data_IF_035244474962
#
_entry.id   IF_035244474962
#
_cell.length_a   1.000
_cell.length_b   1.000
_cell.length_c   1.000
_cell.angle_alpha   90.00
_cell.angle_beta   90.00
_cell.angle_gamma   90.00
#
_symmetry.space_group_name_H-M   'P 1'
#
loop_
_entity.id
_entity.type
_entity.pdbx_description
1 polymer ?
#
# COMPACT_ATOMS: atom_id res chain seq x y z
N UNK A 1 -5.68 17.66 21.94
CA UNK A 1 -6.43 17.12 20.35
C UNK A 1 -8.09 16.32 21.06
N UNK A 2 -8.92 17.51 20.99
CA UNK A 2 -10.22 17.30 21.63
C UNK A 2 -10.64 16.33 20.73
N UNK A 3 -11.47 15.38 21.76
CA UNK A 3 -12.20 14.33 21.19
C UNK A 3 -13.69 14.32 21.15
N UNK A 4 -14.07 14.64 20.07
CA UNK A 4 -16.02 15.16 19.76
C UNK A 4 -16.08 13.40 20.52
N UNK A 5 -16.78 13.52 21.56
CA UNK A 5 -17.57 12.34 22.00
C UNK A 5 -18.76 12.64 22.31
N UNK A 6 -20.27 12.33 20.98
CA UNK A 6 -21.39 12.71 21.83
C UNK A 6 -21.61 11.99 22.86
N UNK A 7 -21.76 12.48 24.13
CA UNK A 7 -22.60 11.91 25.11
C UNK A 7 -23.78 12.00 25.35
N UNK A 8 -24.33 10.41 24.69
CA UNK A 8 -25.49 10.39 24.75
C UNK A 8 -25.87 9.34 26.25
N UNK A 9 -26.46 10.29 27.54
CA UNK A 9 -26.27 9.96 28.59
C UNK A 9 -28.33 9.60 28.50
N UNK A 10 -27.84 7.73 28.69
CA UNK A 10 -29.61 7.18 28.91
C UNK A 10 -29.52 7.28 30.21
N UNK A 11 -30.47 8.09 31.14
CA UNK A 11 -30.75 7.34 32.33
C UNK A 11 -32.63 6.94 32.21
N UNK A 12 -32.56 5.84 32.80
CA UNK A 12 -33.97 5.42 33.31
C UNK A 12 -34.14 4.84 33.90
N UNK A 13 -34.99 5.47 35.27
CA UNK A 13 -35.73 4.42 35.91
C UNK A 13 -36.72 5.02 37.19
N UNK A 14 -38.05 4.73 36.57
CA UNK A 14 -39.27 5.56 37.67
C UNK A 14 -39.74 6.90 37.50
N UNK A 15 -40.60 7.14 36.59
CA UNK A 15 -41.81 7.89 37.11
C UNK A 15 -42.02 9.38 36.51
N UNK A 16 -41.43 9.73 35.45
CA UNK A 16 -41.93 10.81 34.99
C UNK A 16 -40.76 11.24 33.53
N UNK A 17 -41.35 10.62 32.25
CA UNK A 17 -40.53 10.79 31.40
C UNK A 17 -40.67 12.12 30.75
N UNK A 18 -39.83 13.09 31.35
CA UNK A 18 -39.39 14.29 30.53
C UNK A 18 -37.81 13.82 30.18
N UNK A 19 -37.74 13.34 28.72
CA UNK A 19 -36.81 13.28 28.18
C UNK A 19 -36.35 14.84 27.33
N UNK A 20 -35.23 15.39 28.60
CA UNK A 20 -34.63 16.61 27.92
C UNK A 20 -33.81 15.98 27.39
N UNK A 21 -33.71 16.11 26.03
CA UNK A 21 -32.66 16.33 25.15
C UNK A 21 -31.63 17.08 25.60
N UNK A 22 -30.08 16.38 25.34
CA UNK A 22 -28.70 17.51 26.03
C UNK A 22 -28.69 18.20 24.99
N UNK A 23 -28.51 19.86 25.46
CA UNK A 23 -28.13 20.94 24.26
C UNK A 23 -27.03 20.19 23.78
N UNK A 24 -27.24 20.87 22.42
CA UNK A 24 -26.47 20.80 21.31
C UNK A 24 -25.56 22.08 21.43
N UNK A 25 -24.37 21.80 21.47
CA UNK A 25 -22.95 22.99 21.52
C UNK A 25 -22.38 23.01 20.37
N UNK A 26 -22.62 23.90 19.13
CA UNK A 26 -22.22 24.37 18.03
C UNK A 26 -21.37 25.15 18.17
N UNK A 27 -20.32 24.85 17.84
CA UNK A 27 -19.12 26.03 17.58
C UNK A 27 -18.42 26.15 16.24
N UNK A 28 -18.15 27.33 16.03
CA UNK A 28 -17.56 27.76 14.78
C UNK A 28 -17.11 29.00 14.69
N UNK A 29 -16.53 29.35 13.45
CA UNK A 29 -15.58 30.41 13.19
C UNK A 29 -16.01 31.00 11.28
N UNK A 30 -16.70 32.30 11.68
CA UNK A 30 -16.62 33.20 10.41
C UNK A 30 -15.45 33.41 9.54
N UNK A 31 -15.40 33.72 8.37
CA UNK A 31 -14.34 34.07 7.99
C UNK A 31 -14.68 35.17 6.46
N UNK A 32 -13.54 35.56 5.56
CA UNK A 32 -13.99 36.31 4.87
C UNK A 32 -14.47 35.24 3.56
N UNK A 33 -14.56 34.05 3.48
CA UNK A 33 -15.06 32.94 2.66
C UNK A 33 -16.48 32.65 3.14
N UNK A 34 -16.93 33.25 4.20
CA UNK A 34 -18.75 32.78 3.97
C UNK A 34 -19.63 34.03 3.53
N UNK A 35 -20.99 33.99 3.22
CA UNK A 35 -21.44 34.55 2.29
C UNK A 35 -21.61 35.92 3.14
N UNK A 36 -22.29 36.76 2.96
CA UNK A 36 -22.63 37.96 3.73
C UNK A 36 -23.98 38.26 3.34
N UNK A 37 -24.40 39.11 4.18
CA UNK A 37 -26.15 39.28 4.17
C UNK A 37 -26.27 41.37 5.01
N UNK A 38 -26.83 41.60 4.46
CA UNK A 38 -27.23 43.14 4.98
C UNK A 38 -28.19 43.10 6.69
N UNK A 39 -27.32 43.39 7.40
CA UNK A 39 -28.15 43.15 8.68
C UNK A 39 -29.27 43.37 9.02
N UNK A 40 -29.94 42.85 9.44
CA UNK A 40 -31.67 42.74 9.67
C UNK A 40 -31.82 43.59 11.17
N UNK A 41 -32.39 44.39 11.57
CA UNK A 41 -32.92 45.65 12.59
C UNK A 41 -33.75 44.30 13.80
N UNK A 42 -32.80 45.01 14.47
CA UNK A 42 -33.09 44.26 16.18
C UNK A 42 -34.73 44.74 16.51
N UNK A 43 -35.32 44.20 16.77
CA UNK A 43 -36.71 44.18 16.84
C UNK A 43 -37.09 45.91 17.74
N UNK A 44 -36.46 46.06 18.12
CA UNK A 44 -36.44 47.12 19.03
C UNK A 44 -36.55 48.68 18.48
N UNK A 45 -36.48 48.68 17.39
CA UNK A 45 -36.88 49.60 16.83
C UNK A 45 -35.96 50.91 16.14
N UNK A 46 -34.71 50.59 16.34
CA UNK A 46 -33.29 51.22 16.00
C UNK A 46 -33.36 50.78 14.28
N UNK A 47 -33.34 52.25 13.54
CA UNK A 47 -33.29 52.06 11.84
C UNK A 47 -31.72 51.81 11.90
N UNK A 48 -32.09 50.53 11.04
CA UNK A 48 -30.71 50.24 10.24
C UNK A 48 -29.97 51.51 9.43
N UNK A 49 -28.38 51.18 10.10
CA UNK A 49 -27.72 52.36 8.92
C UNK A 49 -27.37 51.33 7.82
N UNK A 50 -27.76 51.27 6.74
CA UNK A 50 -28.18 50.64 5.20
C UNK A 50 -26.71 50.51 4.83
N UNK A 51 -26.15 49.13 5.04
CA UNK A 51 -24.37 48.97 4.16
C UNK A 51 -23.83 48.39 5.38
N UNK A 52 -24.24 47.72 6.40
CA UNK A 52 -23.26 46.77 7.04
C UNK A 52 -23.88 45.58 6.25
N UNK A 53 -22.57 45.03 5.66
CA UNK A 53 -22.71 43.67 5.57
C UNK A 53 -22.18 42.48 6.12
N UNK A 54 -22.67 41.96 6.90
CA UNK A 54 -22.17 40.48 8.01
C UNK A 54 -22.06 39.22 7.05
N UNK A 55 -20.69 39.15 7.66
CA UNK A 55 -21.00 37.35 7.66
C UNK A 55 -21.87 36.98 7.70
N UNK A 56 -22.44 35.31 7.66
CA UNK A 56 -23.72 34.83 8.30
C UNK A 56 -22.82 33.37 7.78
N UNK A 57 -23.48 32.92 8.89
CA UNK A 57 -24.03 31.09 9.00
C UNK A 57 -25.35 30.35 8.85
N UNK A 58 -25.90 29.69 8.27
CA UNK A 58 -27.05 29.14 7.89
C UNK A 58 -27.02 27.19 8.98
N UNK A 59 -27.93 27.55 9.91
CA UNK A 59 -27.61 25.71 10.16
C UNK A 59 -29.65 25.78 10.17
N UNK A 60 -29.53 25.24 8.95
CA UNK A 60 -30.51 24.03 8.79
C UNK A 60 -30.91 23.24 10.38
N UNK A 61 -31.99 23.56 10.57
CA UNK A 61 -32.95 22.50 12.21
C UNK A 61 -34.01 22.42 11.59
N UNK A 62 -34.51 21.07 12.08
CA UNK A 62 -35.68 20.35 11.95
C UNK A 62 -36.39 19.44 13.26
N UNK A 63 -37.15 20.23 13.50
CA UNK A 63 -38.34 19.79 14.78
C UNK A 63 -38.58 18.42 14.81
N UNK A 64 -38.93 17.37 15.71
CA UNK A 64 -38.96 16.25 15.85
C UNK A 64 -40.98 16.65 16.25
N UNK A 65 -41.53 17.11 17.18
CA UNK A 65 -42.96 17.51 17.49
C UNK A 65 -43.38 18.49 17.34
N UNK A 66 -45.28 18.98 17.45
CA UNK A 66 -45.64 20.29 17.37
C UNK A 66 -45.07 20.98 18.45
N UNK A 67 -45.26 21.84 18.65
CA UNK A 67 -45.64 22.91 20.03
C UNK A 67 -43.97 22.87 20.54
N UNK A 68 -43.17 22.29 19.95
CA UNK A 68 -41.57 22.30 20.57
C UNK A 68 -40.73 23.77 20.40
N UNK A 69 -39.88 23.80 21.45
CA UNK A 69 -39.15 25.33 21.48
C UNK A 69 -38.26 25.34 21.23
N UNK A 70 -37.32 25.91 20.49
CA UNK A 70 -35.93 26.36 20.27
C UNK A 70 -35.49 27.43 21.10
N UNK A 71 -34.66 26.92 22.14
CA UNK A 71 -33.58 28.09 22.60
C UNK A 71 -32.10 27.92 22.02
N UNK A 72 -31.44 29.37 22.06
CA UNK A 72 -30.55 28.95 21.11
C UNK A 72 -29.73 30.50 21.95
N UNK A 73 -28.42 30.40 22.55
CA UNK A 73 -28.08 30.81 23.34
C UNK A 73 -26.59 30.78 23.25
N UNK A 74 -25.94 32.66 22.40
CA UNK A 74 -24.73 32.24 22.06
C UNK A 74 -23.83 32.32 23.54
N UNK A 75 -22.70 31.66 23.49
CA UNK A 75 -21.43 31.54 24.35
C UNK A 75 -20.99 33.38 24.68
N UNK A 76 -19.77 32.47 25.79
CA UNK A 76 -18.92 33.95 26.14
C UNK A 76 -17.90 34.32 25.09
N UNK A 77 -17.88 34.75 23.86
CA UNK A 77 -16.64 35.70 23.16
C UNK A 77 -16.87 36.99 23.31
N UNK A 78 -15.85 37.62 23.95
CA UNK A 78 -15.90 39.07 24.86
C UNK A 78 -14.78 39.90 23.85
N UNK A 79 -14.97 39.73 22.27
CA UNK A 79 -14.63 40.24 21.11
C UNK A 79 -15.25 40.35 19.96
N UNK A 80 -16.36 39.62 20.18
CA UNK A 80 -17.36 39.91 19.25
C UNK A 80 -18.39 39.78 19.40
N UNK A 81 -19.42 41.18 18.37
CA UNK A 81 -20.95 41.09 19.01
C UNK A 81 -21.56 39.82 17.73
N UNK A 82 -22.62 39.43 18.16
CA UNK A 82 -23.53 38.32 18.09
C UNK A 82 -25.22 38.80 17.22
N UNK A 83 -25.78 38.42 16.04
CA UNK A 83 -26.63 38.42 16.24
C UNK A 83 -27.29 36.82 15.60
N UNK A 84 -28.39 36.17 16.27
CA UNK A 84 -29.44 35.37 16.16
C UNK A 84 -30.56 35.62 15.14
N UNK A 85 -31.02 34.89 14.40
CA UNK A 85 -32.08 34.77 13.49
C UNK A 85 -33.07 33.39 13.37
N UNK A 86 -34.15 32.93 13.36
CA UNK A 86 -35.07 31.86 13.16
C UNK A 86 -35.89 32.70 12.35
N UNK A 87 -35.66 31.95 11.11
CA UNK A 87 -36.39 32.19 9.60
C UNK A 87 -37.43 30.60 9.71
N UNK A 88 -38.42 30.70 9.10
CA UNK A 88 -39.39 29.64 8.15
C UNK A 88 -39.15 29.37 6.97
N UNK A 89 -38.09 30.09 6.40
CA UNK A 89 -37.70 30.22 5.27
C UNK A 89 -36.67 31.41 4.88
N UNK A 90 -35.20 31.01 4.41
CA UNK A 90 -34.68 32.19 4.87
C UNK A 90 -33.55 32.69 3.35
N UNK A 91 -33.91 34.16 2.61
CA UNK A 91 -33.11 34.60 1.26
C UNK A 91 -32.21 35.28 1.71
N UNK A 92 -30.65 35.11 1.53
CA UNK A 92 -30.11 36.32 1.82
C UNK A 92 -30.30 37.77 1.37
N UNK A 93 -30.55 37.99 0.08
CA UNK A 93 -30.75 38.92 -0.54
C UNK A 93 -32.26 39.70 0.15
N UNK A 94 -32.87 39.18 1.13
CA UNK A 94 -33.86 39.88 1.38
C UNK A 94 -33.72 38.95 2.90
N UNK A 95 -32.96 39.31 4.13
CA UNK A 95 -32.66 39.10 5.39
C UNK A 95 -34.02 39.46 6.48
N UNK A 96 -34.79 40.39 5.76
CA UNK A 96 -36.10 40.89 6.38
C UNK A 96 -37.16 40.12 6.52
N UNK A 97 -36.76 39.37 5.60
CA UNK A 97 -38.57 38.49 5.35
C UNK A 97 -38.64 37.15 5.91
N UNK A 98 -39.98 36.70 6.41
CA UNK A 98 -40.04 35.52 6.94
C UNK A 98 -39.25 35.07 8.60
N UNK A 99 -38.76 36.08 9.39
CA UNK A 99 -38.00 36.07 10.84
C UNK A 99 -39.73 35.58 11.35
N UNK A 100 -39.17 34.98 12.41
CA UNK A 100 -40.06 33.92 13.23
C UNK A 100 -39.49 34.63 14.85
N UNK A 101 -38.31 34.45 14.80
CA UNK A 101 -37.70 35.31 16.28
C UNK A 101 -36.19 35.86 15.68
N UNK A 102 -35.20 37.23 16.50
CA UNK A 102 -34.56 37.55 16.22
C UNK A 102 -34.29 38.30 17.58
N UNK A 103 -32.21 38.18 17.69
CA UNK A 103 -31.82 38.92 19.25
C UNK A 103 -30.61 39.19 19.07
N UNK A 104 -30.19 40.35 19.07
CA UNK A 104 -28.77 40.90 18.41
C UNK A 104 -28.02 41.23 20.11
N UNK A 105 -28.80 41.83 21.19
CA UNK A 105 -28.03 41.93 22.48
C UNK A 105 -28.50 42.16 23.65
N UNK A 106 -29.73 41.03 23.90
CA UNK A 106 -30.37 41.06 25.21
C UNK A 106 -29.45 41.62 26.33
N UNK A 107 -30.06 42.87 26.65
CA UNK A 107 -28.78 43.28 27.72
C UNK A 107 -27.93 43.54 28.64
N UNK A 108 -26.77 43.90 27.91
CA UNK A 108 -25.73 44.13 28.49
C UNK A 108 -25.00 42.88 28.37
N UNK A 109 -23.97 43.26 27.90
CA UNK A 109 -22.62 42.07 27.34
C UNK A 109 -22.96 41.01 26.83
N UNK A 110 -22.48 40.34 25.69
CA UNK A 110 -22.34 40.49 24.00
C UNK A 110 -22.69 39.06 23.99
N UNK A 111 -23.98 38.42 24.15
CA UNK A 111 -24.47 36.97 24.07
C UNK A 111 -26.45 36.93 23.46
N UNK A 112 -26.19 37.10 22.39
CA UNK A 112 -27.57 36.68 21.64
C UNK A 112 -28.35 35.58 21.98
N UNK A 113 -29.31 36.07 22.61
CA UNK A 113 -29.87 34.59 23.05
C UNK A 113 -31.64 34.57 22.12
N UNK A 114 -32.39 33.69 21.94
CA UNK A 114 -33.31 33.28 21.25
C UNK A 114 -33.94 32.65 21.82
N UNK A 115 -35.13 32.50 21.81
CA UNK A 115 -36.54 32.01 22.93
C UNK A 115 -37.73 31.37 21.61
N UNK A 116 -37.85 30.78 20.91
CA UNK A 116 -39.37 30.48 19.95
C UNK A 116 -39.97 29.33 20.62
N UNK A 117 -40.75 29.54 21.10
CA UNK A 117 -42.11 28.04 21.16
C UNK A 117 -43.18 28.03 20.35
N UNK A 118 -43.75 27.10 20.22
CA UNK A 118 -44.67 27.03 19.21
C UNK A 118 -44.41 26.20 17.35
N UNK A 119 -43.41 26.06 17.21
CA UNK A 119 -42.41 25.17 16.55
C UNK A 119 -43.48 23.97 15.82
N UNK A 120 -43.60 24.27 14.11
CA UNK A 120 -44.37 23.39 13.74
C UNK A 120 -43.99 22.19 13.97
N UNK A 121 -44.29 20.89 13.68
CA UNK A 121 -43.73 19.25 13.64
C UNK A 121 -43.07 19.10 12.26
N UNK A 122 -42.08 18.35 12.33
CA UNK A 122 -41.17 17.69 11.06
C UNK A 122 -40.87 18.92 10.15
N UNK A 123 -40.66 20.31 10.77
CA UNK A 123 -40.50 21.38 9.81
C UNK A 123 -39.22 22.08 9.89
N UNK A 124 -38.36 22.15 8.56
CA UNK A 124 -36.98 22.80 8.54
C UNK A 124 -37.22 24.32 8.80
N UNK A 125 -36.42 24.84 9.52
CA UNK A 125 -36.40 26.10 10.01
C UNK A 125 -35.04 26.58 10.01
N UNK A 126 -34.56 27.71 9.91
CA UNK A 126 -33.26 28.69 9.35
C UNK A 126 -32.94 29.27 10.12
N UNK A 127 -31.67 28.63 11.09
CA UNK A 127 -30.99 29.96 12.26
C UNK A 127 -29.69 29.74 11.48
N UNK A 128 -29.54 31.67 11.33
CA UNK A 128 -29.17 32.59 10.92
C UNK A 128 -27.78 33.20 12.15
N UNK A 129 -26.78 32.54 11.89
CA UNK A 129 -25.86 33.57 12.92
C UNK A 129 -24.74 33.78 12.27
N UNK A 130 -24.70 35.30 13.00
CA UNK A 130 -23.43 36.43 12.30
C UNK A 130 -22.81 36.49 13.79
N UNK A 131 -21.22 36.79 13.67
CA UNK A 131 -20.66 37.13 14.93
C UNK A 131 -19.44 37.84 14.05
N UNK A 132 -19.47 38.91 14.28
CA UNK A 132 -18.42 39.79 14.04
C UNK A 132 -17.64 41.13 15.08
N UNK A 133 -16.66 41.40 14.55
CA UNK A 133 -15.42 42.03 15.90
C UNK A 133 -16.28 43.40 16.17
N UNK A 134 -16.56 44.19 17.47
CA UNK A 134 -17.26 45.40 17.30
C UNK A 134 -16.24 46.66 17.29
N UNK A 135 -16.75 47.53 16.22
CA UNK A 135 -16.05 48.26 15.17
C UNK A 135 -15.21 49.56 16.12
N UNK A 136 -14.13 49.15 17.41
CA UNK A 136 -13.72 49.74 18.04
C UNK A 136 -12.01 49.22 18.24
N UNK A 137 -11.60 48.28 17.26
CA UNK A 137 -10.47 48.04 17.49
C UNK A 137 -10.27 47.79 15.94
N UNK A 138 -9.40 48.19 15.23
CA UNK A 138 -9.04 48.25 13.72
C UNK A 138 -7.70 46.97 13.53
N UNK A 139 -7.41 46.13 14.80
CA UNK A 139 -6.41 45.15 14.67
C UNK A 139 -6.99 43.87 14.26
N UNK A 140 -8.29 43.61 14.17
CA UNK A 140 -8.65 42.33 14.17
C UNK A 140 -9.69 42.03 12.69
N UNK A 141 -9.31 40.54 12.09
CA UNK A 141 -10.40 40.41 11.15
C UNK A 141 -11.55 40.49 11.79
N UNK A 142 -12.44 41.05 10.30
CA UNK A 142 -14.14 41.62 10.96
C UNK A 142 -14.59 40.49 11.54
N UNK A 143 -14.28 39.14 11.55
CA UNK A 143 -14.95 38.21 11.68
C UNK A 143 -14.51 37.37 12.65
N UNK A 144 -16.06 36.85 13.88
CA UNK A 144 -15.76 36.59 15.19
C UNK A 144 -16.14 34.73 14.92
N UNK A 145 -15.31 34.39 15.86
CA UNK A 145 -15.78 32.85 16.72
C UNK A 145 -17.07 32.75 16.93
N UNK A 146 -17.57 31.93 17.33
CA UNK A 146 -18.67 31.32 18.24
C UNK A 146 -18.72 30.01 19.27
N UNK A 147 -19.60 30.57 19.89
CA UNK A 147 -20.25 29.37 20.62
C UNK A 147 -21.98 29.18 20.91
N UNK A 148 -22.44 28.18 20.53
CA UNK A 148 -23.90 28.18 20.87
C UNK A 148 -24.44 27.33 21.03
N UNK A 149 -25.48 27.14 21.92
CA UNK A 149 -25.87 26.38 22.82
C UNK A 149 -27.53 26.23 22.35
N UNK A 150 -28.29 25.33 21.69
CA UNK A 150 -29.40 24.58 20.99
C UNK A 150 -29.70 23.82 22.43
N UNK A 151 -31.26 24.35 22.83
CA UNK A 151 -31.64 23.70 23.38
C UNK A 151 -33.04 23.54 22.63
N UNK A 152 -33.98 21.86 23.19
CA UNK A 152 -34.95 21.60 22.21
C UNK A 152 -35.17 20.16 21.54
N UNK A 153 -36.47 20.33 20.78
CA UNK A 153 -36.20 18.72 20.21
C UNK A 153 -36.29 18.96 19.03
N UNK A 154 -35.20 19.09 18.43
CA UNK A 154 -34.70 19.61 17.35
C UNK A 154 -33.15 18.42 16.67
N UNK A 155 -33.08 18.55 15.02
CA UNK A 155 -32.27 17.90 14.91
C UNK A 155 -31.62 18.88 13.78
N UNK A 156 -29.88 19.20 13.60
CA UNK A 156 -29.58 19.50 12.66
C UNK A 156 -29.67 18.83 11.31
N UNK A 157 -30.38 19.68 10.13
CA UNK A 157 -30.17 18.93 9.20
C UNK A 157 -28.88 18.52 8.14
N UNK A 158 -28.03 17.50 8.66
CA UNK A 158 -27.01 17.62 7.69
C UNK A 158 -26.86 17.53 6.04
N UNK A 159 -25.92 17.86 5.56
CA UNK A 159 -25.89 17.63 3.61
C UNK A 159 -25.26 16.40 3.30
N UNK A 160 -25.91 15.61 2.25
CA UNK A 160 -24.86 13.89 1.70
C UNK A 160 -23.63 14.66 2.23
N UNK A 161 -22.84 13.72 1.69
CA UNK A 161 -21.22 13.61 1.02
C UNK A 161 -21.33 12.03 0.23
N UNK A 162 -20.19 12.21 -0.43
CA UNK A 162 -19.75 11.10 -0.56
C UNK A 162 -18.34 11.34 -0.74
N UNK A 163 -18.10 9.74 -0.04
CA UNK A 163 -16.58 9.57 0.00
C UNK A 163 -15.90 8.66 -1.07
N UNK A 164 -14.74 8.65 -1.80
CA UNK A 164 -13.97 8.20 -2.97
C UNK A 164 -13.11 7.53 -2.21
N UNK A 165 -12.60 6.58 -2.57
CA UNK A 165 -10.78 5.97 -1.94
C UNK A 165 -10.02 5.84 -3.26
N UNK A 166 -8.63 6.13 -2.85
CA UNK A 166 -7.37 6.16 -3.73
C UNK A 166 -6.12 5.34 -2.82
N UNK A 167 -5.30 4.86 -3.48
CA UNK A 167 -3.97 4.53 -2.75
C UNK A 167 -3.12 4.67 -3.86
N UNK A 168 -1.61 5.76 -3.42
CA UNK A 168 -0.94 6.41 -4.03
C UNK A 168 -0.13 4.75 -4.81
N UNK A 169 -0.19 3.69 -4.80
CA UNK A 169 0.17 2.56 -5.55
C UNK A 169 -0.07 1.26 -5.82
N UNK A 170 -0.30 0.53 -6.43
CA UNK A 170 -1.76 -0.88 -6.11
C UNK A 170 -1.15 -1.31 -7.79
N UNK A 171 -0.53 -2.77 -7.47
CA UNK A 171 -0.43 -3.42 -6.38
C UNK A 171 0.70 -2.89 -5.27
N UNK A 172 1.45 -3.05 -4.40
CA UNK A 172 2.41 -3.51 -3.73
C UNK A 172 3.03 -4.11 -2.85
N UNK A 173 4.45 -3.98 -2.62
CA UNK A 173 5.39 -5.09 -2.43
C UNK A 173 4.78 -5.14 -0.40
N UNK A 174 5.40 -6.81 0.02
CA UNK A 174 4.77 -6.77 1.49
C UNK A 174 6.07 -5.92 2.03
N UNK A 175 5.69 -5.49 2.75
CA UNK A 175 6.38 -4.33 3.76
C UNK A 175 6.57 -2.44 3.25
N UNK A 176 5.95 -2.70 1.96
CA UNK A 176 6.27 -1.37 1.43
C UNK A 176 5.24 0.09 1.56
N UNK A 177 5.82 0.68 2.07
CA UNK A 177 4.37 2.06 2.51
C UNK A 177 3.15 2.21 1.53
N UNK A 178 2.28 2.34 1.52
CA UNK A 178 1.09 2.49 0.98
C UNK A 178 0.49 3.77 1.83
N UNK A 179 -0.09 4.84 0.96
CA UNK A 179 -1.17 6.01 1.61
C UNK A 179 -2.02 5.93 0.52
N UNK A 180 -2.88 5.52 1.27
CA UNK A 180 -4.58 5.86 1.52
C UNK A 180 -4.96 6.91 1.76
N UNK A 181 -5.75 7.77 0.38
CA UNK A 181 -6.35 9.10 0.25
C UNK A 181 -7.97 9.05 -0.04
N UNK A 182 -8.70 9.22 1.35
CA UNK A 182 -9.95 9.86 0.86
C UNK A 182 -10.69 10.91 0.73
N UNK A 183 -10.99 10.81 -0.88
CA UNK A 183 -11.79 12.41 -0.79
C UNK A 183 -13.32 12.53 -0.41
N UNK A 184 -13.83 13.47 0.72
CA UNK A 184 -15.25 13.38 0.79
C UNK A 184 -15.60 14.96 0.02
N UNK A 185 -16.13 14.62 -0.27
CA UNK A 185 -17.33 15.79 -1.61
C UNK A 185 -18.18 15.94 -1.09
N UNK A 186 -18.98 17.34 -0.92
CA UNK A 186 -19.94 17.57 0.05
C UNK A 186 -21.21 18.30 -1.39
N UNK A 187 -22.50 17.50 -0.98
CA UNK A 187 -23.60 18.80 -1.76
C UNK A 187 -24.25 19.93 -1.38
N UNK A 188 -23.29 20.80 0.18
CA UNK A 188 -24.02 21.53 0.52
C UNK A 188 -22.55 23.03 0.13
N UNK A 189 -22.75 23.84 0.80
CA UNK A 189 -21.91 24.78 1.21
C UNK A 189 -20.53 24.91 2.41
N UNK A 190 -20.80 23.99 3.11
CA UNK A 190 -20.02 23.77 4.35
C UNK A 190 -19.00 22.68 4.08
N UNK A 191 -18.20 22.94 4.30
CA UNK A 191 -16.72 22.49 3.89
C UNK A 191 -16.78 21.15 5.05
N UNK A 192 -16.72 19.69 5.00
CA UNK A 192 -16.41 18.52 5.64
C UNK A 192 -15.72 18.79 6.45
N UNK A 193 -15.84 18.37 7.90
CA UNK A 193 -14.82 18.39 9.00
C UNK A 193 -14.58 16.96 9.28
N UNK A 194 -14.19 16.52 10.58
CA UNK A 194 -13.53 15.49 11.80
C UNK A 194 -13.17 14.22 10.82
N UNK A 195 -13.45 13.20 10.79
CA UNK A 195 -12.29 12.50 10.38
C UNK A 195 -12.82 11.28 9.58
N UNK A 196 -11.60 10.58 8.72
CA UNK A 196 -12.46 9.53 7.79
C UNK A 196 -11.46 8.17 8.62
N UNK A 197 -11.90 6.94 8.69
CA UNK A 197 -11.73 5.60 9.21
C UNK A 197 -11.57 4.85 8.11
N UNK A 198 -10.27 4.16 8.12
CA UNK A 198 -9.59 3.29 6.99
C UNK A 198 -9.78 1.82 7.34
N UNK A 199 -11.09 1.03 6.62
CA UNK A 199 -11.19 -0.37 7.27
C UNK A 199 -11.16 -1.43 6.42
N UNK A 200 -10.39 -2.77 7.07
CA UNK A 200 -10.42 -3.81 5.91
C UNK A 200 -12.25 -4.88 6.92
N UNK A 201 -13.50 -4.22 6.28
CA UNK A 201 -14.55 -5.58 6.68
C UNK A 201 -14.93 -4.28 7.97
N UNK A 202 -14.88 -4.82 9.47
CA UNK A 202 -15.34 -4.24 10.29
C UNK A 202 -14.35 -3.69 11.04
N UNK A 203 -12.49 -4.13 10.23
CA UNK A 203 -11.43 -3.79 11.04
C UNK A 203 -10.94 -2.77 10.85
N UNK A 204 -10.70 -1.44 11.91
CA UNK A 204 -10.15 -0.62 11.87
C UNK A 204 -8.14 -0.27 11.29
N UNK A 205 -7.92 -0.01 10.32
CA UNK A 205 -6.93 0.09 10.09
C UNK A 205 -5.89 1.17 10.52
N UNK A 206 -6.68 2.46 10.42
CA UNK A 206 -6.71 3.93 11.17
C UNK A 206 -7.12 5.16 10.29
N UNK A 207 -7.14 6.06 10.94
CA UNK A 207 -7.88 7.69 10.63
C UNK A 207 -6.85 8.45 10.04
N UNK A 208 -7.78 9.59 9.17
CA UNK A 208 -7.52 10.24 8.68
C UNK A 208 -8.02 12.01 9.35
N UNK A 209 -7.70 12.87 9.93
CA UNK A 209 -8.50 14.13 9.71
C UNK A 209 -8.75 14.97 8.20
N UNK A 210 -10.01 15.31 8.06
CA UNK A 210 -10.39 16.01 6.71
C UNK A 210 -10.05 17.08 6.97
N UNK A 211 -9.32 18.04 6.04
CA UNK A 211 -8.57 18.95 5.44
C UNK A 211 -8.81 19.08 4.39
N UNK A 212 -9.68 20.30 3.60
CA UNK A 212 -10.00 20.84 2.57
C UNK A 212 -10.61 19.38 2.01
N UNK A 213 -11.36 18.44 2.54
CA UNK A 213 -12.43 17.47 1.78
C UNK A 213 -11.10 16.51 1.80
N UNK A 214 -9.87 16.37 2.12
CA UNK A 214 -8.86 15.21 2.00
C UNK A 214 -8.72 14.51 3.45
N UNK A 215 -8.49 13.30 3.45
CA UNK A 215 -7.82 12.64 4.59
C UNK A 215 -7.34 11.43 4.10
N UNK A 216 -5.74 11.30 4.67
CA UNK A 216 -4.81 10.10 4.32
C UNK A 216 -4.25 9.31 5.32
N UNK A 217 -4.28 7.94 4.85
CA UNK A 217 -4.16 7.15 6.05
C UNK A 217 -2.51 6.55 5.42
N UNK A 218 -1.13 6.19 6.44
CA UNK A 218 -0.05 5.61 5.66
C UNK A 218 -0.14 3.94 6.38
N UNK A 219 0.36 2.99 5.80
CA UNK A 219 0.71 1.90 6.05
C UNK A 219 1.89 1.16 5.56
N UNK A 220 2.16 0.15 6.19
CA UNK A 220 3.19 -0.72 5.91
C UNK A 220 2.80 -2.44 6.06
N UNK A 221 1.92 -2.47 6.99
CA UNK A 221 1.34 -3.42 7.60
C UNK A 221 0.42 -4.61 7.02
N UNK A 222 0.35 -4.12 5.87
CA UNK A 222 -0.80 -5.01 5.50
C UNK A 222 -0.17 -6.48 4.86
N UNK A 223 -0.81 -7.56 4.92
CA UNK A 223 0.09 -8.49 4.86
C UNK A 223 -0.09 -9.54 3.17
N UNK A 224 0.26 -10.17 3.06
CA UNK A 224 0.34 -10.70 1.39
C UNK A 224 -1.19 -11.29 1.13
N UNK A 225 -1.62 -10.42 0.02
CA UNK A 225 -3.12 -11.30 -0.58
C UNK A 225 -3.41 -9.87 -0.99
N UNK A 226 -5.18 -9.96 -0.51
CA UNK A 226 -6.04 -9.05 -1.26
C UNK A 226 -6.90 -8.48 -0.79
N UNK A 227 -6.64 -6.99 -0.19
CA UNK A 227 -7.21 -6.39 1.07
C UNK A 227 -8.47 -5.32 0.12
N UNK A 228 -9.60 -5.87 0.96
CA UNK A 228 -11.35 -5.39 -0.07
C UNK A 228 -11.32 -3.61 1.41
N UNK A 229 -10.69 -2.73 1.00
CA UNK A 229 -10.56 -1.89 1.98
C UNK A 229 -11.15 -0.13 1.43
N UNK A 230 -12.47 -0.23 2.50
CA UNK A 230 -13.27 1.28 2.74
C UNK A 230 -13.16 2.37 3.45
N UNK A 231 -13.15 3.49 3.31
CA UNK A 231 -13.01 4.96 3.48
C UNK A 231 -14.74 5.09 4.23
N UNK A 232 -14.26 5.44 5.71
CA UNK A 232 -16.25 5.63 6.45
C UNK A 232 -15.78 7.09 6.75
N UNK A 233 -16.05 8.17 6.03
CA UNK A 233 -16.53 9.48 6.76
C UNK A 233 -17.53 9.39 7.84
N UNK A 234 -16.90 9.95 8.69
CA UNK A 234 -17.77 9.84 9.62
C UNK A 234 -18.75 11.01 10.26
N UNK A 235 -18.90 11.65 9.33
CA UNK A 235 -19.92 12.94 9.21
C UNK A 235 -19.59 13.87 10.23
N UNK A 236 -19.77 15.44 10.47
CA UNK A 236 -19.53 16.32 11.01
C UNK A 236 -21.19 16.66 11.60
N UNK A 237 -21.68 17.82 12.18
CA UNK A 237 -22.34 18.83 12.38
C UNK A 237 -23.36 19.17 11.13
N UNK A 238 -22.54 19.13 9.86
CA UNK A 238 -23.85 19.74 8.87
C UNK A 238 -23.20 18.84 7.55
N UNK A 239 -22.45 17.66 7.30
CA UNK A 239 -22.14 16.70 6.63
C UNK A 239 -22.58 15.58 7.06
N UNK A 240 -23.30 14.60 6.62
CA UNK A 240 -24.05 13.44 6.85
C UNK A 240 -22.60 12.61 6.41
N UNK A 241 -22.75 11.25 7.45
CA UNK A 241 -21.62 10.51 6.79
C UNK A 241 -22.10 9.53 5.76
N UNK A 242 -20.68 9.46 5.19
CA UNK A 242 -20.80 8.37 3.86
C UNK A 242 -19.58 7.20 4.01
N UNK A 243 -20.04 6.61 3.08
CA UNK A 243 -18.44 5.31 2.70
C UNK A 243 -18.23 4.79 1.60
N UNK A 244 -17.38 4.85 1.16
CA UNK A 244 -16.59 4.66 -0.22
C UNK A 244 -16.89 3.29 -0.43
N UNK A 245 -17.30 2.96 -2.24
CA UNK A 245 -16.82 1.81 -2.40
C UNK A 245 -15.66 0.94 -2.02
N UNK A 246 -15.55 0.18 -2.19
CA UNK A 246 -14.37 -1.26 -1.52
C UNK A 246 -13.10 -1.03 -2.66
N UNK A 247 -11.96 -0.19 -2.82
CA UNK A 247 -11.04 -0.61 -3.32
C UNK A 247 -10.21 -1.73 -2.50
N UNK A 248 -9.58 -2.81 -4.20
CA UNK A 248 -9.33 -3.74 -3.69
C UNK A 248 -7.64 -3.93 -4.18
N UNK A 249 -6.65 -3.86 -2.68
CA UNK A 249 -5.84 -3.28 -2.79
C UNK A 249 -4.67 -5.13 -2.55
N UNK A 250 -4.17 -4.59 -3.81
CA UNK A 250 -3.49 -6.08 -3.43
C UNK A 250 -1.83 -5.83 -2.97
N UNK A 251 -1.75 -7.19 -2.08
CA UNK A 251 0.11 -6.82 -1.24
C UNK A 251 0.48 -7.91 -1.88
N UNK A 252 1.92 -8.16 -2.91
CA UNK A 252 2.53 -9.63 -3.39
C UNK A 252 3.65 -9.57 -1.74
N UNK A 253 4.21 -11.15 -2.52
CA UNK A 253 5.28 -11.12 -1.72
C UNK A 253 6.16 -10.37 -1.72
N UNK A 254 7.15 -10.55 -0.86
CA UNK A 254 8.59 -9.69 -1.48
C UNK A 254 9.50 -10.48 -1.92
N UNK A 255 10.63 -10.00 -3.04
CA UNK A 255 11.48 -10.93 -4.18
C UNK A 255 12.43 -10.96 -3.19
N UNK A 256 12.97 -11.71 -3.37
CA UNK A 256 14.47 -12.52 -2.64
C UNK A 256 15.13 -12.95 -4.03
N UNK A 257 16.99 -12.46 -3.69
CA UNK A 257 17.94 -12.86 -5.08
C UNK A 257 18.39 -14.79 -4.42
N UNK A 258 18.38 -15.23 -5.51
CA UNK A 258 18.87 -16.42 -5.54
C UNK A 258 20.18 -16.47 -6.37
N UNK A 259 21.46 -16.56 -6.35
CA UNK A 259 23.03 -16.17 -7.19
C UNK A 259 23.25 -17.44 -7.18
N UNK A 260 23.35 -18.41 -7.95
CA UNK A 260 24.79 -19.62 -8.37
C UNK A 260 25.73 -19.47 -8.61
N UNK A 261 26.57 -20.05 -7.89
CA UNK A 261 28.07 -20.42 -8.35
C UNK A 261 28.33 -21.69 -9.57
N UNK A 262 29.11 -22.22 -10.20
CA UNK A 262 29.69 -22.77 -10.83
C UNK A 262 30.91 -23.12 -10.87
N UNK A 263 31.27 -24.14 -10.00
CA UNK A 263 33.01 -24.37 -10.14
C UNK A 263 33.16 -25.96 -11.12
N UNK A 264 34.03 -25.92 -11.73
CA UNK A 264 34.09 -27.26 -12.85
C UNK A 264 33.46 -26.62 -14.28
N UNK A 265 33.14 -27.88 -15.19
CA UNK A 265 32.11 -27.96 -15.91
C UNK A 265 30.94 -28.29 -15.83
N UNK A 266 30.04 -27.91 -16.16
CA UNK A 266 28.09 -28.44 -15.66
C UNK A 266 27.38 -26.99 -15.99
N UNK A 267 25.72 -27.40 -15.73
CA UNK A 267 25.05 -26.36 -15.74
C UNK A 267 23.71 -26.92 -14.56
N UNK A 268 23.08 -25.27 -14.12
CA UNK A 268 22.48 -25.40 -13.25
C UNK A 268 20.88 -24.86 -13.81
N UNK A 269 19.43 -25.58 -13.37
CA UNK A 269 18.53 -24.93 -13.98
C UNK A 269 18.00 -25.37 -12.54
N UNK A 270 16.46 -24.45 -12.46
CA UNK A 270 15.44 -24.47 -11.09
C UNK A 270 14.29 -24.85 -11.38
N UNK A 271 13.48 -24.86 -10.78
CA UNK A 271 11.93 -25.13 -10.63
C UNK A 271 11.42 -24.36 -9.31
N UNK A 272 10.87 -22.87 -9.72
CA UNK A 272 10.82 -22.83 -10.20
C UNK A 272 11.66 -21.92 -11.35
N UNK A 273 11.23 -21.92 -12.40
CA UNK A 273 11.85 -21.58 -13.31
C UNK A 273 12.61 -20.01 -13.05
N UNK A 274 14.02 -19.63 -13.16
CA UNK A 274 14.54 -18.61 -13.07
C UNK A 274 15.90 -18.75 -12.89
N UNK A 275 16.88 -19.76 -12.40
CA UNK A 275 17.93 -20.13 -13.21
C UNK A 275 18.38 -20.77 -14.14
N UNK A 276 19.03 -20.93 -14.87
CA UNK A 276 19.52 -21.40 -16.06
C UNK A 276 21.20 -21.08 -16.33
N UNK A 277 21.74 -21.56 -15.43
CA UNK A 277 23.33 -21.26 -14.95
C UNK A 277 24.39 -21.81 -15.68
N UNK A 278 25.34 -22.24 -16.99
CA UNK A 278 26.26 -22.75 -17.15
C UNK A 278 27.33 -22.66 -16.64
N UNK A 279 28.44 -22.96 -16.40
CA UNK A 279 30.08 -22.91 -16.91
C UNK A 279 30.75 -21.80 -17.34
N UNK A 280 31.25 -21.11 -17.50
CA UNK A 280 31.98 -19.98 -18.58
C UNK A 280 30.73 -19.06 -18.51
N UNK A 281 29.68 -19.07 -18.39
CA UNK A 281 28.60 -18.17 -18.57
C UNK A 281 27.82 -17.42 -17.10
N UNK A 282 27.87 -16.04 -17.08
CA UNK A 282 27.19 -15.82 -15.56
C UNK A 282 25.61 -15.12 -16.17
N UNK A 283 25.26 -15.21 -17.35
CA UNK A 283 23.96 -14.86 -17.64
C UNK A 283 23.08 -16.18 -17.31
N UNK A 284 22.03 -15.85 -16.23
CA UNK A 284 20.92 -16.59 -16.12
C UNK A 284 21.65 -17.63 -14.59
N UNK A 285 22.55 -17.11 -14.01
CA UNK A 285 23.01 -17.05 -12.83
C UNK A 285 22.65 -16.90 -11.68
N UNK A 286 21.40 -15.10 -11.63
CA UNK A 286 21.01 -15.08 -10.92
C UNK A 286 19.18 -14.66 -10.90
N UNK A 287 18.51 -15.02 -10.01
CA UNK A 287 17.28 -14.68 -10.56
C UNK A 287 16.33 -14.29 -8.92
N UNK A 288 15.20 -13.64 -9.05
CA UNK A 288 14.77 -13.31 -7.75
C UNK A 288 13.23 -14.19 -7.83
N UNK A 289 13.23 -14.80 -6.68
CA UNK A 289 11.71 -15.48 -6.39
C UNK A 289 10.96 -15.10 -5.26
N UNK A 290 9.78 -14.90 -5.35
CA UNK A 290 8.91 -14.65 -3.85
C UNK A 290 9.36 -15.18 -2.98
N UNK A 291 9.12 -14.33 -1.59
CA UNK A 291 9.72 -14.74 -0.34
C UNK A 291 8.89 -15.87 0.75
N UNK A 292 9.26 -16.76 0.95
CA UNK A 292 9.37 -18.29 1.40
C UNK A 292 8.71 -19.32 0.47
N UNK A 293 8.94 -18.79 -0.72
CA UNK A 293 9.10 -19.96 -1.90
C UNK A 293 10.25 -21.11 -1.99
N UNK A 294 10.10 -22.16 -2.10
CA UNK A 294 11.55 -23.12 -2.24
C UNK A 294 11.48 -23.59 -3.85
N UNK A 295 12.92 -23.39 -4.21
CA UNK A 295 13.52 -23.12 -5.45
C UNK A 295 14.34 -24.56 -5.22
N UNK A 296 13.95 -25.09 -6.22
CA UNK A 296 14.69 -27.02 -6.29
C UNK A 296 15.75 -26.47 -7.82
N UNK A 297 17.00 -26.39 -7.15
CA UNK A 297 17.80 -26.54 -8.16
C UNK A 297 18.17 -28.06 -8.54
N UNK A 298 18.88 -28.28 -9.79
CA UNK A 298 19.11 -29.10 -10.85
C UNK A 298 20.36 -29.23 -11.26
N UNK A 299 21.27 -29.95 -11.07
CA UNK A 299 23.08 -29.43 -11.14
C UNK A 299 23.30 -30.67 -13.03
N UNK A 300 23.49 -30.45 -13.42
CA UNK A 300 23.71 -31.49 -14.95
C UNK A 300 25.42 -31.39 -15.11
N UNK A 301 26.03 -32.17 -15.24
CA UNK A 301 27.60 -32.39 -15.72
C UNK A 301 27.65 -32.17 -17.07
N UNK A 302 28.63 -31.67 -17.56
CA UNK A 302 29.03 -31.41 -19.13
C UNK A 302 29.72 -33.11 -19.56
N UNK A 303 29.67 -33.27 -20.73
CA UNK A 303 30.55 -34.55 -21.35
C UNK A 303 32.21 -34.22 -20.83
N UNK A 304 32.64 -34.94 -19.43
CA UNK A 304 33.25 -35.68 -18.93
C UNK A 304 33.77 -35.00 -18.02
N UNK A 305 32.77 -34.10 -17.27
CA UNK A 305 32.24 -34.08 -15.86
C UNK A 305 31.21 -34.64 -14.85
N UNK A 306 31.27 -35.21 -13.67
CA UNK A 306 30.45 -35.80 -12.74
C UNK A 306 29.87 -34.25 -12.07
N UNK A 307 28.72 -34.47 -11.34
CA UNK A 307 28.68 -33.43 -10.12
C UNK A 307 28.50 -33.81 -8.98
N UNK A 308 30.23 -33.30 -7.94
CA UNK A 308 30.12 -33.84 -6.90
C UNK A 308 29.39 -33.38 -5.86
N UNK A 309 29.29 -32.05 -5.62
CA UNK A 309 28.66 -31.55 -4.11
C UNK A 309 27.73 -29.84 -4.40
N UNK A 310 27.04 -29.84 -3.40
CA UNK A 310 26.35 -28.08 -3.37
C UNK A 310 27.09 -27.39 -2.12
N UNK A 311 27.22 -25.97 -2.16
CA UNK A 311 27.48 -25.83 -0.79
C UNK A 311 26.92 -24.10 -0.76
N UNK A 312 26.68 -23.67 0.46
CA UNK A 312 26.09 -22.34 0.49
C UNK A 312 24.52 -22.76 1.63
N UNK A 313 23.31 -22.39 0.41
CA UNK A 313 22.20 -21.97 0.89
C UNK A 313 21.68 -23.63 1.02
N UNK A 314 22.01 -24.28 0.17
CA UNK A 314 21.82 -25.43 0.23
C UNK A 314 22.48 -26.84 0.17
N UNK A 315 22.41 -28.22 0.44
CA UNK A 315 23.14 -29.36 0.45
C UNK A 315 22.05 -30.10 -0.04
N UNK A 316 22.39 -31.36 -0.73
CA UNK A 316 21.95 -32.27 -1.49
C UNK A 316 22.63 -33.49 -2.66
N UNK A 317 21.67 -34.10 -3.30
CA UNK A 317 22.45 -35.24 -4.64
C UNK A 317 22.54 -33.87 -5.53
N UNK A 318 22.38 -34.74 -6.81
CA UNK A 318 22.12 -33.92 -8.04
C UNK A 318 20.82 -32.40 -7.99
N UNK A 319 19.91 -32.89 -6.82
CA UNK A 319 18.92 -31.73 -6.67
C UNK A 319 19.20 -31.13 -5.62
N UNK A 320 18.67 -30.38 -4.84
CA UNK A 320 19.17 -29.16 -3.95
C UNK A 320 17.97 -28.16 -3.65
N UNK A 321 17.59 -28.11 -2.72
CA UNK A 321 15.91 -27.45 -1.88
C UNK A 321 16.94 -26.05 -1.37
N UNK A 322 16.26 -24.95 -2.23
CA UNK A 322 16.41 -23.64 -1.38
C UNK A 322 15.28 -23.31 -0.84
N UNK A 323 15.25 -22.11 0.66
CA UNK A 323 14.03 -21.88 0.74
C UNK A 323 14.59 -20.13 0.34
N UNK A 324 13.53 -19.28 0.06
CA UNK A 324 13.83 -17.74 -0.46
C UNK A 324 13.26 -17.33 0.60
N UNK A 325 13.68 -17.02 2.17
CA UNK A 325 13.66 -16.32 2.77
C UNK A 325 14.24 -14.74 3.37
N UNK A 326 15.81 -14.89 2.83
CA UNK A 326 16.51 -14.03 2.13
C UNK A 326 17.29 -13.92 1.56
N UNK A 327 17.86 -12.92 0.55
CA UNK A 327 18.80 -13.03 -0.34
C UNK A 327 19.70 -14.62 -0.04
N UNK A 328 20.03 -15.53 -0.99
CA UNK A 328 20.63 -16.98 -1.01
C UNK A 328 21.94 -17.33 -2.33
N UNK A 329 22.46 -17.42 -1.75
CA UNK A 329 23.46 -17.86 -2.92
C UNK A 329 23.92 -19.43 -3.02
N UNK A 330 24.15 -20.45 -3.69
CA UNK A 330 24.63 -21.79 -3.73
C UNK A 330 25.63 -21.76 -5.35
N UNK A 331 26.52 -22.62 -4.76
CA UNK A 331 27.67 -23.43 -5.59
C UNK A 331 27.61 -24.30 -5.36
N UNK A 332 27.28 -24.80 -6.83
CA UNK A 332 27.69 -25.91 -7.83
C UNK A 332 28.78 -26.68 -8.19
N UNK A 333 29.43 -27.82 -7.24
CA UNK A 333 31.01 -28.37 -7.73
C UNK A 333 30.59 -29.57 -8.80
N UNK A 334 31.36 -29.46 -10.09
CA UNK A 334 31.53 -30.45 -10.58
C UNK A 334 33.11 -31.19 -10.70
N UNK A 335 33.22 -31.79 -11.24
CA UNK A 335 34.60 -32.87 -10.61
C UNK A 335 35.27 -33.44 -11.93
N UNK A 336 35.97 -33.28 -13.05
CA UNK A 336 36.36 -34.05 -14.40
C UNK A 336 35.92 -35.65 -14.03
N UNK A 337 35.85 -36.04 -14.70
CA UNK A 337 35.66 -37.85 -14.84
C UNK A 337 36.84 -38.57 -15.57
N UNK A 338 37.09 -39.51 -14.32
CA UNK A 338 38.14 -40.51 -14.51
C UNK A 338 38.55 -40.79 -15.49
N UNK A 339 38.70 -40.46 -16.86
CA UNK A 339 37.79 -41.45 -18.07
C UNK A 339 39.24 -41.63 -19.03
N UNK A 340 40.01 -40.53 -18.99
CA UNK A 340 41.36 -40.68 -19.73
C UNK A 340 42.68 -39.85 -18.51
N UNK A 341 43.67 -40.76 -18.73
CA UNK A 341 44.77 -40.61 -18.17
C UNK A 341 46.04 -39.92 -19.11
N UNK A 342 46.86 -38.83 -19.22
CA UNK A 342 48.03 -38.55 -19.71
C UNK A 342 48.63 -38.26 -18.53
N UNK A 343 50.01 -38.63 -18.56
CA UNK A 343 51.22 -38.19 -17.66
C UNK A 343 50.87 -38.23 -15.52
N UNK A 344 49.56 -38.92 -15.62
CA UNK A 344 49.10 -38.79 -14.48
C UNK A 344 47.96 -38.29 -14.10
N UNK A 345 47.58 -36.82 -14.96
CA UNK A 345 46.54 -36.38 -15.13
C UNK A 345 45.44 -36.49 -15.79
N UNK A 346 44.17 -36.43 -15.03
CA UNK A 346 42.94 -37.18 -15.42
C UNK A 346 42.33 -36.34 -16.39
N UNK A 347 41.49 -36.70 -17.43
CA UNK A 347 40.46 -35.72 -18.04
C UNK A 347 39.52 -37.00 -18.81
N UNK A 348 37.87 -36.00 -18.96
CA UNK A 348 36.54 -36.72 -18.96
C UNK A 348 36.53 -37.12 -20.44
N UNK A 349 36.64 -36.55 -21.32
CA UNK A 349 37.06 -36.73 -22.82
C UNK A 349 38.50 -37.19 -22.88
N UNK A 350 38.35 -37.63 -25.20
CA UNK A 350 39.40 -37.98 -25.52
C UNK A 350 40.50 -36.80 -25.81
N UNK A 351 39.46 -35.46 -26.72
CA UNK A 351 39.59 -34.55 -26.71
C UNK A 351 40.27 -33.29 -25.79
N UNK A 352 39.77 -33.50 -24.72
CA UNK A 352 40.71 -32.65 -23.59
C UNK A 352 41.94 -33.45 -23.05
N UNK A 353 42.02 -34.45 -23.03
CA UNK A 353 43.37 -35.49 -23.20
C UNK A 353 44.16 -35.26 -23.81
N UNK A 354 43.66 -34.93 -25.45
CA UNK A 354 44.64 -35.19 -26.69
C UNK A 354 45.16 -33.60 -26.74
N UNK A 355 44.23 -31.88 -26.33
CA UNK A 355 44.81 -30.81 -25.95
C UNK A 355 45.68 -30.41 -24.98
N UNK A 356 45.55 -31.61 -24.22
CA UNK A 356 46.85 -31.64 -23.49
C UNK A 356 47.92 -32.19 -23.39
N UNK A 357 47.96 -33.22 -24.07
CA UNK A 357 49.05 -34.46 -24.30
C UNK A 357 50.40 -33.75 -25.45
N UNK A 358 51.55 -34.09 -24.98
CA UNK A 358 52.94 -33.53 -25.26
C UNK A 358 53.04 -34.42 -26.32
N UNK A 359 54.25 -34.21 -27.16
CA UNK A 359 54.56 -35.12 -28.25
C UNK A 359 54.93 -36.54 -27.77
N UNK A 360 55.12 -37.53 -27.99
CA UNK A 360 54.93 -38.77 -27.89
C UNK A 360 54.15 -39.25 -26.43
N UNK A 361 53.01 -38.59 -26.04
CA UNK A 361 52.16 -38.94 -25.04
C UNK A 361 51.40 -40.45 -25.40
N UNK A 362 51.18 -40.90 -23.76
CA UNK A 362 50.49 -41.90 -24.02
C UNK A 362 49.14 -41.73 -23.38
N UNK A 363 47.49 -41.25 -24.08
CA UNK A 363 46.34 -41.41 -23.33
C UNK A 363 45.74 -42.70 -23.28
N UNK A 364 45.84 -42.93 -21.81
CA UNK A 364 44.97 -44.25 -21.52
C UNK A 364 43.90 -44.30 -21.37
N UNK A 365 43.20 -44.79 -21.90
CA UNK A 365 41.74 -44.68 -22.05
C UNK A 365 40.54 -45.76 -21.27
N UNK A 366 39.80 -45.55 -20.49
CA UNK A 366 38.80 -46.19 -19.64
C UNK A 366 38.16 -47.10 -20.90
N UNK A 367 37.46 -48.62 -20.60
CA UNK A 367 37.10 -49.41 -21.37
C UNK A 367 35.24 -48.97 -21.31
N UNK A 368 35.59 -47.59 -22.05
CA UNK A 368 33.84 -47.17 -22.18
C UNK A 368 34.02 -46.56 -23.63
N UNK A 369 32.98 -46.08 -24.05
CA UNK A 369 32.31 -45.64 -25.69
C UNK A 369 32.23 -44.57 -25.14
N UNK A 370 33.35 -43.39 -26.04
CA UNK A 370 33.07 -42.05 -26.39
C UNK A 370 32.53 -41.99 -26.96
N UNK A 371 31.75 -40.81 -26.89
CA UNK A 371 30.85 -40.60 -27.92
C UNK A 371 31.05 -38.96 -28.74
N UNK A 372 32.15 -39.04 -29.49
CA UNK A 372 32.81 -37.67 -29.77
C UNK A 372 33.97 -37.99 -31.09
N UNK A 373 34.10 -36.58 -31.91
CA UNK A 373 34.87 -36.68 -32.97
C UNK A 373 36.44 -36.49 -32.28
N UNK A 374 37.28 -36.96 -33.12
CA UNK A 374 38.41 -36.83 -32.27
C UNK A 374 39.46 -36.18 -33.25
N UNK A 375 39.58 -34.61 -33.48
CA UNK A 375 40.49 -34.37 -34.80
C UNK A 375 42.25 -34.55 -34.34
N UNK A 376 42.94 -35.32 -34.32
CA UNK A 376 44.55 -34.97 -34.12
C UNK A 376 44.88 -34.14 -35.61
N UNK A 377 45.02 -32.93 -35.11
CA UNK A 377 45.77 -31.60 -35.69
C UNK A 377 46.85 -30.90 -35.54
N UNK A 378 47.23 -31.48 -34.36
CA UNK A 378 48.75 -30.60 -33.40
C UNK A 378 49.63 -31.59 -34.20
N UNK A 379 50.88 -31.13 -34.60
CA UNK A 379 52.11 -31.74 -35.18
C UNK A 379 52.89 -32.18 -33.78
N UNK A 380 52.16 -33.22 -33.17
CA UNK A 380 52.40 -33.98 -32.26
C UNK A 380 52.64 -35.74 -32.82
N UNK A 381 53.07 -36.68 -32.54
CA UNK A 381 52.51 -38.13 -32.03
C UNK A 381 51.67 -38.34 -30.49
N UNK A 382 51.03 -38.94 -30.69
CA UNK A 382 50.34 -39.53 -29.63
C UNK A 382 50.15 -41.17 -29.19
N UNK A 383 50.00 -41.69 -28.13
CA UNK A 383 49.46 -42.86 -28.40
C UNK A 383 48.49 -42.97 -27.99
N UNK A 384 47.04 -43.40 -28.14
CA UNK A 384 45.98 -43.96 -27.92
C UNK A 384 45.58 -45.46 -27.39
N UNK A 385 45.60 -45.44 -26.03
CA UNK A 385 45.61 -46.64 -25.39
C UNK A 385 44.23 -47.12 -24.69
N UNK A 386 43.49 -48.07 -25.10
CA UNK A 386 42.09 -48.09 -24.71
C UNK A 386 42.08 -49.29 -24.07
N UNK A 387 40.44 -49.71 -23.35
CA UNK A 387 40.36 -50.64 -22.52
C UNK A 387 40.93 -50.86 -21.02
N UNK A 388 41.13 -49.47 -20.36
CA UNK A 388 42.01 -49.93 -18.95
C UNK A 388 40.38 -49.69 -18.16
N UNK A 389 40.89 -50.36 -16.94
CA UNK A 389 39.66 -50.27 -15.81
C UNK A 389 39.78 -49.27 -14.95
N UNK A 390 39.11 -48.44 -13.89
CA UNK A 390 38.98 -47.21 -13.66
C UNK A 390 40.37 -46.97 -12.73
N UNK A 391 40.93 -48.31 -12.30
CA UNK A 391 42.66 -47.30 -12.01
C UNK A 391 43.30 -47.17 -12.49
N UNK A 392 43.58 -47.76 -13.88
CA UNK A 392 44.55 -47.69 -15.23
C UNK A 392 45.62 -48.27 -14.92
N UNK A 393 45.55 -49.62 -14.28
CA UNK A 393 46.45 -50.62 -14.21
C UNK A 393 46.32 -52.06 -14.76
N UNK A 394 45.12 -52.02 -15.64
CA UNK A 394 44.87 -53.41 -15.77
C UNK A 394 43.76 -52.93 -17.44
N UNK A 395 43.67 -54.04 -17.95
CA UNK A 395 43.01 -53.57 -19.33
C UNK A 395 41.75 -54.95 -19.40
N UNK A 396 40.38 -54.60 -19.39
CA UNK A 396 39.71 -55.39 -19.28
C UNK A 396 38.81 -55.60 -20.27
N UNK A 397 38.84 -54.42 -21.62
CA UNK A 397 38.10 -54.88 -22.84
C UNK A 397 38.64 -53.75 -23.42
N UNK A 398 37.40 -53.41 -24.58
CA UNK A 398 38.60 -51.98 -25.49
C UNK A 398 37.56 -50.39 -25.36
N UNK A 399 38.40 -49.45 -25.64
CA UNK A 399 38.12 -48.16 -25.47
C UNK A 399 36.83 -48.30 -26.89
N UNK A 400 35.83 -48.06 -27.37
CA UNK A 400 35.21 -47.65 -28.52
C UNK A 400 35.31 -45.90 -28.63
N UNK A 401 35.59 -45.57 -29.82
CA UNK A 401 35.31 -44.56 -30.33
C UNK A 401 33.78 -44.59 -31.17
N UNK A 402 33.12 -43.72 -30.52
CA UNK A 402 31.82 -43.89 -31.88
C UNK A 402 31.55 -42.47 -32.11
N UNK A 403 31.99 -42.02 -33.55
CA UNK A 403 32.55 -40.62 -34.30
C UNK A 403 33.76 -41.11 -35.05
N UNK A 404 34.24 -39.97 -35.85
CA UNK A 404 35.07 -39.46 -36.47
C UNK A 404 36.74 -39.41 -35.59
N UNK A 405 37.25 -40.15 -36.19
CA UNK A 405 38.86 -39.85 -35.82
C UNK A 405 39.42 -39.12 -37.51
N UNK A 406 40.29 -37.88 -37.20
CA UNK A 406 40.82 -37.19 -38.16
C UNK A 406 41.87 -37.19 -38.17
N UNK A 407 43.04 -37.42 -39.49
CA UNK A 407 44.11 -37.22 -38.53
C UNK A 407 44.99 -36.38 -39.82
N UNK A 408 44.82 -34.91 -39.29
CA UNK A 408 45.34 -34.02 -40.11
C UNK A 408 46.83 -33.09 -40.05
N UNK A 409 47.61 -33.37 -38.75
CA UNK A 409 49.22 -33.05 -38.51
C UNK A 409 48.99 -33.98 -37.25
N UNK A 410 50.75 -34.25 -37.39
CA UNK A 410 51.51 -35.33 -36.49
C UNK A 410 50.74 -36.98 -37.25
N UNK A 411 50.48 -37.28 -35.74
CA UNK A 411 50.29 -39.12 -36.21
C UNK A 411 49.16 -39.56 -34.74
N UNK A 412 49.11 -40.35 -34.45
CA UNK A 412 48.12 -41.59 -33.96
C UNK A 412 48.47 -43.04 -33.55
N UNK A 413 49.24 -43.45 -32.94
CA UNK A 413 48.98 -45.02 -32.80
C UNK A 413 47.79 -45.46 -31.98
N UNK A 414 46.77 -46.11 -32.05
CA UNK A 414 45.99 -46.45 -32.04
C UNK A 414 46.11 -48.59 -31.02
N UNK A 415 45.76 -48.64 -30.09
CA UNK A 415 46.04 -49.68 -29.41
C UNK A 415 44.74 -50.32 -28.23
N UNK A 416 44.23 -51.57 -28.55
CA UNK A 416 43.10 -51.71 -27.89
C UNK A 416 41.78 -50.96 -28.24
N UNK A 417 41.81 -50.37 -29.29
CA UNK A 417 40.24 -49.29 -29.53
C UNK A 417 39.84 -49.89 -30.64
N UNK A 418 38.66 -49.55 -30.92
CA UNK A 418 37.00 -49.89 -31.80
C UNK A 418 36.40 -48.10 -31.79
N UNK A 419 37.02 -48.22 -33.65
CA UNK A 419 36.16 -46.63 -34.30
C UNK A 419 35.08 -47.35 -34.82
N UNK A 420 33.98 -46.55 -34.48
CA UNK A 420 32.91 -46.91 -35.37
C UNK A 420 31.97 -45.65 -35.52
#
# INVERSE_FOLDING_TARGET
MRLFRILVAVAAIWGLSVTAQAAVIVTGGLDASYPTMNRVSDRSGFPVSANTSLPYEVLEIRTTSAGDTLTATMGNTTQFDSFLALYSSFNPAAPQSNILAADDDSAGYPHAQLTKTGLAANTTYYLVITSYASGADAVYPQYGSYSLTLGGNFTVVQKATTTTLGASVNPVTQGQEITLAAVVTKSGTALPTGTVTFKEGSTTLGTGTVSNGLATFSTSALAVGSHAITAFYGGDLKNSSSTSAALTVVVAEAQKQLTVAIVGSGSVISDPVGISCAAGNSSGCAAVFDAGSTVVLTATGNTGFDFSIWSGACTGGNGCSVLMDTDRSVTSTFTVQNNVKVNGTSYGTLNDAYLAAGDGATLMARDLTFVEDLLVNRGIGIILQGGYADGFGSHTGYTTLHGVLTVSSGSVVLDNLKIK
#
